data_IF_620030889000
#
_entry.id   IF_620030889000
#
_cell.length_a   1.000
_cell.length_b   1.000
_cell.length_c   1.000
_cell.angle_alpha   90.00
_cell.angle_beta   90.00
_cell.angle_gamma   90.00
#
_symmetry.space_group_name_H-M   'P 1'
#
loop_
_entity.id
_entity.type
_entity.pdbx_description
1 polymer ?
#
# COMPACT_ATOMS: atom_id res chain seq x y z
N UNK A 1 4.17 -22.89 28.90
CA UNK A 1 3.81 -21.63 29.60
C UNK A 1 3.35 -20.77 28.33
N UNK A 2 2.21 -20.49 27.58
CA UNK A 2 1.84 -19.79 27.20
C UNK A 2 1.52 -18.20 27.58
N UNK A 3 1.83 -17.52 27.26
CA UNK A 3 2.29 -15.97 27.44
C UNK A 3 0.87 -15.29 27.00
N UNK A 4 0.05 -14.93 27.89
CA UNK A 4 -1.35 -14.71 27.98
C UNK A 4 -1.50 -13.12 27.80
N UNK A 5 -0.18 -12.39 27.33
CA UNK A 5 -0.62 -11.15 27.02
C UNK A 5 -0.29 -10.81 25.51
N UNK A 6 -0.40 -11.37 24.41
CA UNK A 6 -0.21 -10.74 22.97
C UNK A 6 -1.90 -9.82 23.02
N UNK A 7 -1.89 -8.70 23.39
CA UNK A 7 -2.72 -7.67 22.71
C UNK A 7 -2.89 -7.90 21.61
N UNK A 8 -4.11 -7.21 20.71
CA UNK A 8 -4.47 -6.86 19.25
C UNK A 8 -3.79 -5.14 19.63
N UNK A 9 -3.19 -4.92 18.70
CA UNK A 9 -3.45 -3.14 18.63
C UNK A 9 -3.74 -2.79 17.42
N UNK A 10 -4.21 -1.77 18.03
CA UNK A 10 -4.83 -0.72 16.23
C UNK A 10 -4.93 0.53 16.48
N UNK A 11 -3.88 0.68 15.05
CA UNK A 11 -3.06 2.44 15.28
C UNK A 11 -4.49 2.87 14.26
N UNK A 12 -4.44 4.22 14.23
CA UNK A 12 -5.39 5.58 14.20
C UNK A 12 -4.18 6.49 13.37
N UNK A 13 -4.35 6.65 12.14
CA UNK A 13 -3.51 7.52 10.94
C UNK A 13 -3.01 7.36 10.00
N UNK A 14 -2.01 7.65 9.48
CA UNK A 14 -1.50 7.40 8.19
C UNK A 14 -0.42 5.98 8.40
N UNK A 15 -0.17 5.46 7.34
CA UNK A 15 0.09 4.16 7.71
C UNK A 15 1.49 4.33 7.34
N UNK A 16 1.80 5.24 6.79
CA UNK A 16 3.29 5.35 6.66
C UNK A 16 4.12 5.54 7.84
N UNK A 17 3.60 6.74 8.26
CA UNK A 17 3.92 7.00 9.54
C UNK A 17 3.78 6.23 10.54
N UNK A 18 2.62 5.54 11.16
CA UNK A 18 2.81 4.78 11.74
C UNK A 18 3.82 3.69 11.78
N UNK A 19 4.13 3.31 10.78
CA UNK A 19 4.85 2.36 10.25
C UNK A 19 6.27 2.52 10.60
N UNK A 20 6.73 3.97 10.50
CA UNK A 20 7.80 4.50 10.76
C UNK A 20 7.92 4.52 12.47
N UNK A 21 6.98 5.32 13.23
CA UNK A 21 7.12 5.41 14.47
C UNK A 21 7.39 4.55 15.57
N UNK A 22 6.18 3.21 14.91
CA UNK A 22 6.02 2.40 16.15
C UNK A 22 6.33 1.22 15.81
N UNK A 23 6.16 0.67 14.41
CA UNK A 23 6.61 -0.59 14.11
C UNK A 23 8.49 -1.09 14.32
N UNK A 24 9.14 -1.89 14.96
CA UNK A 24 10.05 -2.04 14.75
C UNK A 24 10.75 -3.13 13.85
N UNK A 25 11.63 -3.44 13.25
CA UNK A 25 12.37 -3.85 12.53
C UNK A 25 12.40 -5.37 12.27
N UNK A 26 12.19 -6.19 11.33
CA UNK A 26 12.19 -7.23 11.51
C UNK A 26 11.14 -8.39 12.46
N UNK A 27 9.94 -7.41 13.05
CA UNK A 27 9.42 -8.14 13.72
C UNK A 27 7.98 -8.69 13.30
N UNK A 28 7.42 -8.72 12.50
CA UNK A 28 5.87 -8.97 11.60
C UNK A 28 6.08 -10.36 10.73
N UNK A 29 5.53 -11.32 11.33
CA UNK A 29 5.61 -12.53 10.11
C UNK A 29 4.76 -12.45 9.25
N UNK A 30 3.71 -12.28 8.94
CA UNK A 30 2.37 -12.21 7.67
C UNK A 30 2.25 -10.79 8.00
N UNK A 31 1.74 -10.15 6.59
CA UNK A 31 1.68 -8.87 5.83
C UNK A 31 0.14 -9.05 5.11
N UNK A 32 -0.86 -9.02 5.50
CA UNK A 32 -1.66 -8.61 4.13
C UNK A 32 -2.65 -7.06 4.59
N UNK A 33 -2.31 -6.50 2.81
CA UNK A 33 -2.82 -5.23 2.63
C UNK A 33 -3.82 -5.26 1.21
N UNK A 34 -4.45 -4.62 1.18
CA UNK A 34 -5.76 -4.57 0.48
C UNK A 34 -6.25 -3.02 0.04
N UNK A 35 -5.16 -2.21 -0.74
CA UNK A 35 -4.59 -0.82 -0.97
C UNK A 35 -6.45 -0.62 -1.91
N UNK A 36 -6.58 0.74 -1.96
CA UNK A 36 -7.71 0.99 -2.71
C UNK A 36 -6.83 0.78 -4.52
N UNK A 37 -8.15 0.22 -5.10
CA UNK A 37 -7.05 -0.28 -6.45
C UNK A 37 -7.61 1.22 -7.61
N UNK A 38 -6.92 1.73 -8.28
CA UNK A 38 -6.66 2.61 -9.25
C UNK A 38 -8.01 2.38 -10.01
N UNK A 39 -9.28 2.27 -10.04
CA UNK A 39 -10.30 1.68 -10.89
C UNK A 39 -11.75 2.74 -11.27
N UNK A 40 -11.31 3.92 -10.45
CA UNK A 40 -12.14 4.90 -11.08
C UNK A 40 -13.46 5.12 -10.24
N UNK A 41 -13.77 4.15 -9.49
CA UNK A 41 -14.73 3.44 -8.50
C UNK A 41 -14.54 4.44 -7.05
N UNK A 42 -16.26 4.95 -6.65
CA UNK A 42 -16.33 5.88 -5.71
C UNK A 42 -16.88 4.67 -4.42
N UNK A 43 -16.02 4.44 -3.46
CA UNK A 43 -16.38 3.98 -2.28
C UNK A 43 -17.47 4.82 -1.14
N UNK A 44 -18.55 4.51 -1.36
CA UNK A 44 -19.31 5.21 -0.19
C UNK A 44 -19.62 4.29 0.43
N UNK A 45 -19.65 4.37 2.21
CA UNK A 45 -19.62 3.72 3.10
C UNK A 45 -20.86 4.34 4.09
N UNK A 46 -22.22 3.32 3.25
CA UNK A 46 -23.25 3.46 4.19
C UNK A 46 -23.32 3.26 5.98
N UNK A 47 -23.74 4.13 6.42
CA UNK A 47 -24.06 3.51 8.15
C UNK A 47 -25.90 3.57 7.99
N UNK A 48 -26.06 2.31 8.48
CA UNK A 48 -27.40 2.63 9.28
C UNK A 48 -27.72 2.58 10.57
N UNK A 49 -28.06 3.77 10.93
CA UNK A 49 -28.84 3.27 12.39
C UNK A 49 -29.81 2.70 12.48
N UNK A 50 -29.80 1.56 14.21
CA UNK A 50 -30.03 0.67 14.35
C UNK A 50 -32.04 0.86 14.62
N UNK A 51 -32.64 1.95 14.62
CA UNK A 51 -33.82 3.07 14.46
C UNK A 51 -34.95 3.26 13.06
N UNK A 52 -33.93 2.50 12.34
CA UNK A 52 -35.21 2.36 11.08
C UNK A 52 -35.41 3.72 9.95
N UNK A 53 -35.35 5.08 11.05
CA UNK A 53 -34.71 6.21 10.23
C UNK A 53 -34.07 6.31 9.33
N UNK A 54 -33.81 6.49 7.84
CA UNK A 54 -32.96 6.53 6.78
C UNK A 54 -31.95 7.95 7.07
N UNK A 55 -31.52 8.00 8.21
CA UNK A 55 -30.29 9.55 7.93
C UNK A 55 -28.79 9.12 6.81
N UNK A 56 -29.35 9.20 6.19
CA UNK A 56 -28.16 8.87 5.31
C UNK A 56 -27.44 9.79 5.22
N UNK A 57 -26.35 9.52 6.12
CA UNK A 57 -24.80 10.02 6.38
C UNK A 57 -23.84 9.45 5.48
N UNK A 58 -24.27 9.54 4.08
CA UNK A 58 -23.09 9.50 3.33
C UNK A 58 -21.97 9.97 3.78
N UNK A 59 -20.90 9.22 4.45
CA UNK A 59 -19.28 9.94 4.39
C UNK A 59 -18.37 9.15 3.17
N UNK A 60 -18.24 10.24 2.39
CA UNK A 60 -17.27 9.79 1.44
C UNK A 60 -15.78 9.12 2.05
N UNK A 61 -16.05 7.64 2.02
CA UNK A 61 -14.72 6.79 2.63
C UNK A 61 -13.53 7.31 2.47
N UNK A 62 -13.21 7.08 0.43
CA UNK A 62 -12.44 7.77 -0.22
C UNK A 62 -12.41 8.21 -1.52
N UNK A 63 -12.05 8.86 -2.12
CA UNK A 63 -11.92 8.88 -3.54
C UNK A 63 -11.10 8.24 -4.13
N UNK A 64 -11.10 7.00 -4.63
CA UNK A 64 -10.31 6.20 -5.66
C UNK A 64 -9.55 6.72 -6.83
N UNK A 65 -9.67 8.23 -6.88
CA UNK A 65 -9.07 8.41 -8.74
C UNK A 65 -8.02 9.00 -7.68
N UNK A 66 -6.54 8.59 -7.90
CA UNK A 66 -5.36 8.93 -7.94
C UNK A 66 -4.76 10.04 -9.03
N UNK A 67 -4.61 11.14 -8.63
CA UNK A 67 -4.21 12.33 -9.96
C UNK A 67 -2.71 12.75 -9.25
N UNK A 68 -1.59 12.65 -9.92
CA UNK A 68 -0.27 13.29 -9.66
C UNK A 68 -0.79 14.77 -9.18
N UNK A 69 0.06 15.05 -8.11
CA UNK A 69 0.20 15.71 -7.26
C UNK A 69 1.43 16.46 -6.84
N UNK A 70 1.31 17.45 -5.77
CA UNK A 70 2.71 17.30 -5.02
C UNK A 70 2.58 16.62 -4.05
N UNK A 71 2.21 15.35 -3.29
CA UNK A 71 2.56 14.94 -2.50
C UNK A 71 2.94 13.71 -3.32
N UNK A 72 2.45 12.68 -4.59
CA UNK A 72 3.05 12.07 -5.68
C UNK A 72 4.17 12.42 -5.65
N UNK A 73 4.39 13.39 -6.24
CA UNK A 73 5.92 13.92 -6.57
C UNK A 73 6.60 13.78 -5.42
N UNK A 74 6.77 14.09 -4.25
CA UNK A 74 7.47 14.38 -3.29
C UNK A 74 7.58 12.74 -2.65
N UNK A 75 6.56 12.04 -2.69
CA UNK A 75 6.91 10.77 -2.37
C UNK A 75 8.10 10.01 -3.67
N UNK A 76 7.92 10.13 -4.97
CA UNK A 76 8.47 10.00 -6.29
C UNK A 76 9.70 10.33 -6.09
N UNK A 77 10.23 11.31 -5.61
CA UNK A 77 11.60 12.08 -5.66
C UNK A 77 12.34 11.33 -4.35
N UNK A 78 11.34 11.10 -3.20
CA UNK A 78 12.40 10.67 -2.14
C UNK A 78 12.59 9.01 -2.35
N UNK A 79 11.84 8.54 -3.32
CA UNK A 79 12.27 7.50 -3.34
C UNK A 79 13.64 7.05 -4.94
N UNK A 80 13.31 8.25 -5.07
CA UNK A 80 14.67 8.42 -6.43
C UNK A 80 15.43 8.94 -5.70
N UNK A 81 15.74 9.63 -4.70
CA UNK A 81 16.85 10.27 -4.18
C UNK A 81 17.57 8.80 -2.91
N UNK A 82 16.79 8.05 -2.82
CA UNK A 82 17.19 7.29 -2.01
C UNK A 82 17.76 5.86 -2.93
N UNK A 83 17.82 6.02 -4.43
CA UNK A 83 18.67 4.91 -4.83
C UNK A 83 17.98 3.58 -4.81
N UNK A 84 18.43 2.24 -5.64
CA UNK A 84 18.39 1.03 -5.88
C UNK A 84 17.64 0.56 -6.57
N UNK A 85 16.80 -0.46 -6.69
CA UNK A 85 16.08 -0.80 -7.46
C UNK A 85 14.47 -0.45 -7.57
N UNK A 86 14.03 0.37 -6.39
CA UNK A 86 13.11 1.04 -6.29
C UNK A 86 12.58 2.10 -7.36
N UNK A 87 14.22 2.77 -7.32
CA UNK A 87 14.59 4.19 -7.89
C UNK A 87 14.98 3.77 -9.34
N UNK A 88 15.08 2.68 -9.75
CA UNK A 88 15.10 2.30 -10.87
C UNK A 88 13.76 2.02 -11.68
N UNK A 89 13.11 1.38 -10.71
CA UNK A 89 11.77 0.93 -11.36
C UNK A 89 10.56 2.38 -11.32
N UNK A 90 10.56 3.26 -10.39
CA UNK A 90 9.98 4.31 -10.25
C UNK A 90 10.73 5.08 -11.35
N UNK A 91 11.74 4.86 -12.13
CA UNK A 91 12.20 5.99 -13.18
C UNK A 91 12.31 5.50 -14.36
N UNK A 92 11.76 4.30 -14.49
CA UNK A 92 11.48 3.10 -16.04
C UNK A 92 9.62 3.54 -15.47
N UNK A 93 9.05 3.48 -14.54
CA UNK A 93 7.50 4.15 -14.89
C UNK A 93 7.09 5.10 -15.90
N UNK A 94 7.83 6.33 -14.73
CA UNK A 94 7.75 7.65 -14.67
C UNK A 94 8.13 7.73 -16.66
N UNK A 95 9.18 7.49 -16.76
CA UNK A 95 9.77 7.33 -18.56
C UNK A 95 8.83 6.76 -19.33
N UNK A 96 7.91 5.98 -19.07
CA UNK A 96 6.55 4.74 -19.80
C UNK A 96 5.64 5.59 -19.94
N UNK A 97 5.06 5.78 -18.81
CA UNK A 97 3.52 6.46 -18.72
C UNK A 97 3.46 7.67 -18.35
N UNK A 98 4.51 8.36 -17.91
CA UNK A 98 4.49 9.85 -17.52
C UNK A 98 4.08 10.12 -15.95
N UNK A 99 3.40 11.12 -15.94
CA UNK A 99 2.73 11.93 -14.67
C UNK A 99 1.27 11.24 -14.37
N UNK A 100 0.96 10.04 -14.78
CA UNK A 100 -0.29 9.40 -14.62
C UNK A 100 -0.84 9.05 -13.51
N UNK A 101 -2.04 8.87 -13.47
CA UNK A 101 -2.76 8.50 -12.01
C UNK A 101 -2.24 7.17 -11.85
N UNK A 102 -2.08 6.42 -12.78
CA UNK A 102 -0.88 4.93 -12.32
C UNK A 102 0.83 5.24 -11.51
N UNK A 103 0.73 6.04 -12.25
CA UNK A 103 2.12 6.84 -11.56
C UNK A 103 1.86 7.11 -10.12
N UNK A 104 1.08 7.86 -9.81
CA UNK A 104 1.02 8.92 -8.65
C UNK A 104 0.51 7.31 -7.52
N UNK A 105 -0.65 6.31 -8.08
CA UNK A 105 -0.57 5.19 -6.94
C UNK A 105 1.10 4.74 -6.89
N UNK A 106 1.39 4.26 -7.87
CA UNK A 106 2.73 3.77 -7.63
C UNK A 106 3.92 4.72 -6.52
N UNK A 107 3.86 5.83 -6.54
CA UNK A 107 4.81 6.42 -5.67
C UNK A 107 3.88 6.71 -4.55
N UNK A 108 2.72 6.44 -4.43
CA UNK A 108 1.80 6.26 -2.28
C UNK A 108 2.55 4.49 -2.48
N UNK A 109 2.75 4.00 -3.20
CA UNK A 109 2.74 2.60 -2.33
C UNK A 109 4.32 2.25 -2.40
N UNK A 110 4.96 2.85 -3.11
CA UNK A 110 6.20 2.88 -3.09
C UNK A 110 7.52 3.01 -1.37
N UNK A 111 6.77 3.86 -0.75
CA UNK A 111 7.72 4.21 0.46
C UNK A 111 6.99 3.39 1.64
N UNK A 112 5.52 3.04 1.00
CA UNK A 112 4.95 1.87 2.32
C UNK A 112 5.40 0.51 1.46
N UNK A 113 5.62 0.12 1.03
CA UNK A 113 5.89 -0.82 0.62
C UNK A 113 7.92 -1.35 1.16
N UNK A 114 8.35 -0.25 1.15
CA UNK A 114 9.74 -0.15 1.71
C UNK A 114 9.67 -0.28 3.21
N UNK A 115 8.58 0.32 3.64
CA UNK A 115 8.45 0.24 4.89
C UNK A 115 8.04 -1.52 5.56
N UNK A 116 6.89 -1.80 4.86
CA UNK A 116 6.88 -3.54 4.91
C UNK A 116 8.03 -4.03 4.77
N UNK A 117 8.86 -3.92 3.94
CA UNK A 117 10.14 -4.76 3.83
C UNK A 117 10.67 -4.33 4.62
N UNK A 118 10.98 -3.30 5.72
CA UNK A 118 11.90 -3.20 6.61
C UNK A 118 11.20 -4.27 8.20
N UNK A 119 9.75 -3.98 8.25
CA UNK A 119 9.35 -4.54 9.54
C UNK A 119 9.38 -6.21 9.40
N UNK A 120 9.07 -6.76 8.18
CA UNK A 120 8.98 -7.88 7.73
C UNK A 120 10.07 -9.04 7.97
N UNK A 121 9.92 -9.73 9.17
CA UNK A 121 10.71 -10.82 9.23
C UNK A 121 11.51 -11.86 8.19
N UNK A 122 12.40 -11.68 7.99
CA UNK A 122 13.47 -12.64 6.57
C UNK A 122 12.74 -14.09 6.28
N UNK A 123 11.58 -14.39 7.33
CA UNK A 123 11.10 -15.52 7.02
C UNK A 123 9.52 -15.44 6.74
N UNK A 124 9.52 -14.18 7.19
CA UNK A 124 8.02 -13.46 6.76
C UNK A 124 6.97 -13.59 5.44
N UNK A 125 5.80 -13.35 5.09
CA UNK A 125 5.12 -13.32 4.04
C UNK A 125 4.36 -12.15 4.08
N UNK A 126 4.52 -11.59 2.55
CA UNK A 126 3.55 -10.35 2.53
C UNK A 126 2.32 -10.92 1.68
N UNK A 127 1.34 -10.61 1.13
CA UNK A 127 -0.08 -10.89 0.08
C UNK A 127 -0.39 -9.41 0.29
N UNK A 128 -0.63 -9.08 -0.96
CA UNK A 128 -0.87 -7.84 -1.81
C UNK A 128 -1.97 -8.13 -2.52
N UNK A 129 -3.03 -7.85 -2.11
CA UNK A 129 -4.98 -7.58 -3.17
C UNK A 129 -4.63 -6.65 -3.79
N UNK A 130 -4.51 -7.12 -5.04
CA UNK A 130 -5.06 -5.75 -6.26
C UNK A 130 -5.92 -6.46 -7.44
N UNK A 131 -6.23 -5.64 -8.51
CA UNK A 131 -7.10 -5.45 -9.81
C UNK A 131 -6.18 -5.99 -11.27
N UNK A 132 -6.74 -6.18 -12.01
CA UNK A 132 -6.13 -6.41 -13.18
C UNK A 132 -5.14 -4.97 -13.77
N UNK A 133 -5.75 -3.75 -13.23
CA UNK A 133 -4.95 -2.42 -13.59
C UNK A 133 -3.81 -2.49 -13.40
N UNK A 134 -3.39 -3.01 -11.85
CA UNK A 134 -2.47 -2.34 -11.18
C UNK A 134 -1.72 -3.57 -11.30
N UNK A 135 -2.08 -5.02 -10.95
CA UNK A 135 -1.57 -6.31 -11.14
C UNK A 135 -0.14 -5.92 -11.53
N UNK A 136 0.38 -5.53 -12.66
CA UNK A 136 1.73 -5.56 -13.07
C UNK A 136 2.71 -4.76 -12.57
N UNK A 137 1.91 -3.78 -12.57
CA UNK A 137 2.97 -2.68 -12.01
C UNK A 137 3.32 -2.74 -10.83
N UNK A 138 2.22 -3.57 -9.77
CA UNK A 138 2.32 -3.42 -8.06
C UNK A 138 3.98 -4.72 -8.20
N UNK A 139 3.11 -6.04 -9.23
CA UNK A 139 4.52 -6.99 -9.49
C UNK A 139 5.49 -6.49 -9.09
N UNK A 140 5.97 -5.97 -10.18
CA UNK A 140 7.53 -5.08 -10.43
C UNK A 140 8.17 -4.37 -9.44
N UNK A 141 6.77 -3.46 -9.27
CA UNK A 141 7.41 -2.89 -7.51
C UNK A 141 8.17 -3.92 -6.56
N UNK A 142 7.04 -4.82 -6.30
CA UNK A 142 7.72 -5.68 -5.17
C UNK A 142 8.53 -6.48 -5.65
N UNK A 143 9.11 -6.46 -6.84
CA UNK A 143 10.09 -7.04 -7.29
C UNK A 143 11.59 -6.71 -7.08
N UNK A 144 11.31 -5.07 -7.06
CA UNK A 144 12.59 -4.22 -6.76
C UNK A 144 12.36 -3.70 -5.34
N UNK A 145 11.52 -4.38 -4.64
CA UNK A 145 11.70 -4.10 -3.56
C UNK A 145 12.01 -5.18 -2.31
N UNK A 146 11.45 -6.33 -2.80
CA UNK A 146 11.59 -7.43 -2.00
C UNK A 146 12.59 -8.69 -2.57
N UNK A 147 12.71 -8.17 -3.55
CA UNK A 147 13.56 -8.89 -5.21
C UNK A 147 12.72 -10.18 -5.60
N UNK A 148 13.19 -10.00 -6.84
CA UNK A 148 12.35 -10.99 -7.85
C UNK A 148 12.17 -12.75 -7.37
N UNK A 149 13.74 -12.90 -7.16
CA UNK A 149 13.58 -14.38 -6.31
C UNK A 149 12.59 -14.72 -5.09
N UNK A 150 12.04 -14.04 -4.64
CA UNK A 150 11.19 -13.96 -3.21
C UNK A 150 9.81 -13.85 -4.12
N UNK A 151 9.47 -13.87 -5.01
CA UNK A 151 8.16 -14.01 -5.42
C UNK A 151 7.76 -15.52 -5.42
N UNK A 152 6.26 -15.85 -4.58
CA UNK A 152 5.50 -17.33 -4.69
C UNK A 152 4.68 -17.59 -5.86
N UNK A 153 3.81 -16.98 -5.00
CA UNK A 153 2.97 -17.58 -6.00
C UNK A 153 1.98 -15.99 -6.38
N UNK A 154 0.92 -16.09 -7.38
CA UNK A 154 -0.30 -15.19 -7.55
C UNK A 154 -2.03 -16.17 -7.12
N UNK A 155 -2.71 -15.39 -6.65
CA UNK A 155 -3.86 -16.02 -6.40
C UNK A 155 -4.96 -15.46 -6.93
N UNK A 156 -5.67 -15.99 -8.16
CA UNK A 156 -6.96 -14.84 -8.41
C UNK A 156 -8.19 -15.86 -8.07
N UNK A 157 -8.88 -14.93 -7.28
CA UNK A 157 -10.29 -15.10 -7.01
C UNK A 157 -11.45 -14.45 -7.62
#
# INVERSE_FOLDING_TARGET
MYDSETKNVLYYGDNLDILRRYVKDETIDLIYLDPPFNSNATYNVLFAEQNGSRAAAQIKAFEDTWQWDLQSSKYFVDIVEAGGKPSQAMQAFRQFMGDSNMLAYLAMMAPRLLELRRILKPTGSIYLHCDPTASHYLKMLMDAVFGANNFRNEITW
#
